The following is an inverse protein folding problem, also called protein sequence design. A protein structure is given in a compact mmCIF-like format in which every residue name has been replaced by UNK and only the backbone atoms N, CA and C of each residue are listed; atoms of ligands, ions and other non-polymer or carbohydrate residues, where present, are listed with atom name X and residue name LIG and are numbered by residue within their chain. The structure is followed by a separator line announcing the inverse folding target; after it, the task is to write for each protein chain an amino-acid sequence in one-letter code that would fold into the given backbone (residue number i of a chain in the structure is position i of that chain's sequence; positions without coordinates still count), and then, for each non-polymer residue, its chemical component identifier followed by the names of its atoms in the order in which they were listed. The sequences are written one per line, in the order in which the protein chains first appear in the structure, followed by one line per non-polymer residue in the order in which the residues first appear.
data_IF_343618439938
#
_entry.id   IF_343618439938
#
_cell.length_a   1.000
_cell.length_b   1.000
_cell.length_c   1.000
_cell.angle_alpha   90.00
_cell.angle_beta   90.00
_cell.angle_gamma   90.00
#
_symmetry.space_group_name_H-M   'P 1'
#
loop_
_entity.id
_entity.type
_entity.pdbx_description
1 polymer ?
2 non-polymer ?
3 water ?
#
# COMPACT_ATOMS: atom_id res chain seq x y z
N UNK A 1 -5.41 19.57 9.51
CA UNK A 1 -5.84 18.17 9.42
C UNK A 1 -5.71 17.60 10.86
N UNK A 2 -6.56 16.59 11.25
CA UNK A 2 -6.55 15.99 12.61
C UNK A 2 -5.23 15.54 13.21
N UNK A 3 -5.18 15.48 14.55
CA UNK A 3 -4.00 15.04 15.27
C UNK A 3 -3.82 13.52 15.13
N UNK A 4 -4.93 12.82 14.96
CA UNK A 4 -4.95 11.36 14.81
C UNK A 4 -5.84 11.01 13.63
N UNK A 5 -5.36 10.12 12.78
CA UNK A 5 -6.13 9.62 11.64
C UNK A 5 -5.91 8.12 11.61
N UNK A 6 -7.00 7.37 11.40
CA UNK A 6 -6.95 5.92 11.30
C UNK A 6 -8.07 5.51 10.36
N UNK A 7 -7.68 5.15 9.13
CA UNK A 7 -8.67 4.74 8.13
C UNK A 7 -9.43 3.45 8.42
N UNK A 8 -8.93 2.67 9.38
CA UNK A 8 -9.57 1.42 9.81
C UNK A 8 -10.85 1.76 10.56
N UNK A 9 -10.79 2.84 11.34
CA UNK A 9 -11.94 3.33 12.12
C UNK A 9 -13.07 3.85 11.24
N UNK A 10 -12.71 4.35 10.05
CA UNK A 10 -13.69 4.87 9.10
C UNK A 10 -14.19 3.82 8.10
N UNK A 11 -13.83 2.56 8.34
CA UNK A 11 -14.25 1.45 7.49
C UNK A 11 -13.66 1.43 6.10
N UNK A 12 -12.47 2.01 5.94
CA UNK A 12 -11.80 2.09 4.64
C UNK A 12 -10.67 1.11 4.41
N UNK A 13 -10.42 0.23 5.39
CA UNK A 13 -9.36 -0.75 5.30
C UNK A 13 -9.90 -2.17 5.46
N UNK A 14 -9.49 -3.03 4.54
CA UNK A 14 -9.90 -4.44 4.54
C UNK A 14 -8.96 -5.25 5.42
N UNK A 15 -9.28 -6.54 5.72
CA UNK A 15 -8.35 -7.31 6.56
C UNK A 15 -6.91 -7.44 6.02
N UNK A 16 -5.97 -7.69 6.93
CA UNK A 16 -4.57 -7.86 6.57
C UNK A 16 -4.38 -9.16 5.80
N UNK A 17 -3.61 -9.06 4.73
CA UNK A 17 -3.31 -10.17 3.85
C UNK A 17 -1.88 -10.62 4.02
N UNK A 18 -1.57 -11.78 3.45
CA UNK A 18 -0.24 -12.36 3.48
C UNK A 18 0.17 -12.59 2.03
N UNK A 19 1.27 -11.95 1.64
CA UNK A 19 1.79 -12.08 0.29
C UNK A 19 2.53 -13.38 0.05
N UNK A 20 2.98 -14.01 1.15
CA UNK A 20 3.71 -15.26 1.05
C UNK A 20 5.13 -15.04 0.57
N UNK A 21 5.68 -16.02 -0.15
CA UNK A 21 7.06 -15.94 -0.67
C UNK A 21 7.22 -15.12 -1.96
N UNK A 22 6.09 -14.78 -2.58
CA UNK A 22 6.06 -13.98 -3.81
C UNK A 22 6.34 -12.50 -3.53
N UNK A 23 7.25 -11.91 -4.31
CA UNK A 23 7.61 -10.50 -4.14
C UNK A 23 6.57 -9.58 -4.77
N UNK A 24 5.35 -9.69 -4.26
CA UNK A 24 4.21 -8.95 -4.75
C UNK A 24 3.78 -7.75 -3.90
N UNK A 25 4.67 -7.29 -3.00
CA UNK A 25 4.38 -6.16 -2.11
C UNK A 25 3.78 -4.94 -2.81
N UNK A 26 4.29 -4.67 -4.01
CA UNK A 26 3.87 -3.56 -4.84
C UNK A 26 2.39 -3.62 -5.22
N UNK A 27 1.92 -4.85 -5.51
CA UNK A 27 0.54 -5.09 -5.88
C UNK A 27 -0.34 -4.93 -4.66
N UNK A 28 0.14 -5.42 -3.51
CA UNK A 28 -0.61 -5.32 -2.26
C UNK A 28 -0.79 -3.89 -1.82
N UNK A 29 0.30 -3.13 -1.90
CA UNK A 29 0.36 -1.71 -1.57
C UNK A 29 -0.65 -0.92 -2.42
N UNK A 30 -0.62 -1.19 -3.72
CA UNK A 30 -1.51 -0.54 -4.68
C UNK A 30 -2.99 -0.85 -4.38
N UNK A 31 -3.28 -2.12 -4.09
CA UNK A 31 -4.65 -2.53 -3.79
C UNK A 31 -5.24 -1.87 -2.54
N UNK A 32 -4.43 -1.69 -1.50
CA UNK A 32 -4.90 -1.04 -0.26
C UNK A 32 -5.41 0.37 -0.58
N UNK A 33 -4.68 1.06 -1.46
CA UNK A 33 -5.04 2.41 -1.84
C UNK A 33 -6.32 2.46 -2.68
N UNK A 34 -6.52 1.44 -3.52
CA UNK A 34 -7.72 1.35 -4.37
C UNK A 34 -8.94 1.04 -3.48
N UNK A 35 -8.78 0.11 -2.53
CA UNK A 35 -9.84 -0.26 -1.60
C UNK A 35 -10.27 0.94 -0.76
N UNK A 36 -9.28 1.75 -0.39
CA UNK A 36 -9.53 2.94 0.39
C UNK A 36 -10.28 4.02 -0.37
N UNK A 37 -9.81 4.37 -1.58
CA UNK A 37 -10.44 5.42 -2.38
C UNK A 37 -11.86 5.09 -2.83
N UNK A 38 -12.12 3.81 -3.13
CA UNK A 38 -13.45 3.38 -3.55
C UNK A 38 -14.43 3.51 -2.38
N UNK A 39 -13.95 3.24 -1.16
CA UNK A 39 -14.79 3.41 0.04
C UNK A 39 -15.12 4.88 0.27
N UNK A 40 -14.12 5.75 0.16
CA UNK A 40 -14.29 7.19 0.37
C UNK A 40 -15.23 7.84 -0.66
N UNK A 41 -15.17 7.35 -1.88
CA UNK A 41 -15.97 7.85 -2.99
C UNK A 41 -17.40 7.29 -3.10
N UNK A 42 -17.53 5.97 -2.97
CA UNK A 42 -18.82 5.28 -3.12
C UNK A 42 -19.51 4.86 -1.82
N UNK A 43 -18.73 4.71 -0.76
CA UNK A 43 -19.26 4.30 0.53
C UNK A 43 -19.18 2.81 0.77
N UNK A 44 -18.73 2.08 -0.26
CA UNK A 44 -18.61 0.62 -0.19
C UNK A 44 -17.19 0.12 -0.03
N UNK A 45 -16.99 -0.75 0.96
CA UNK A 45 -15.69 -1.36 1.20
C UNK A 45 -15.68 -2.72 0.51
N UNK A 46 -14.84 -2.82 -0.52
CA UNK A 46 -14.67 -4.03 -1.29
C UNK A 46 -13.20 -4.39 -1.29
N UNK A 47 -12.89 -5.64 -1.59
CA UNK A 47 -11.50 -6.09 -1.69
C UNK A 47 -11.20 -6.22 -3.18
N UNK A 48 -10.02 -5.77 -3.58
CA UNK A 48 -9.61 -5.84 -4.98
C UNK A 48 -8.47 -6.80 -5.22
N UNK A 49 -8.25 -7.14 -6.48
CA UNK A 49 -7.25 -8.13 -6.85
C UNK A 49 -5.78 -7.75 -6.97
N UNK A 50 -4.97 -8.33 -6.10
CA UNK A 50 -3.51 -8.17 -6.13
C UNK A 50 -2.99 -9.08 -7.24
N UNK A 51 -3.67 -10.23 -7.40
CA UNK A 51 -3.32 -11.24 -8.41
C UNK A 51 -3.41 -10.69 -9.83
N UNK A 52 -4.41 -9.86 -10.09
CA UNK A 52 -4.60 -9.24 -11.39
C UNK A 52 -3.42 -8.35 -11.74
N UNK A 53 -2.96 -7.57 -10.78
CA UNK A 53 -1.83 -6.67 -10.97
C UNK A 53 -0.55 -7.48 -11.21
N UNK A 54 -0.40 -8.55 -10.43
CA UNK A 54 0.74 -9.46 -10.51
C UNK A 54 0.86 -10.09 -11.90
N UNK A 55 -0.28 -10.53 -12.43
CA UNK A 55 -0.35 -11.18 -13.74
C UNK A 55 -0.35 -10.23 -14.94
N UNK A 56 -1.00 -9.09 -14.78
CA UNK A 56 -1.21 -8.12 -15.86
C UNK A 56 -0.30 -6.93 -16.05
N UNK A 57 0.32 -6.44 -14.97
CA UNK A 57 1.23 -5.30 -15.09
C UNK A 57 2.59 -5.79 -15.59
N UNK A 58 2.75 -5.72 -16.90
CA UNK A 58 3.99 -6.17 -17.51
C UNK A 58 5.18 -5.24 -17.36
N UNK A 59 4.93 -4.06 -16.80
CA UNK A 59 6.00 -3.08 -16.51
C UNK A 59 6.69 -3.51 -15.22
N UNK A 60 5.98 -4.32 -14.44
CA UNK A 60 6.49 -4.87 -13.20
C UNK A 60 7.05 -6.27 -13.46
N UNK A 61 7.73 -6.83 -12.46
CA UNK A 61 8.40 -8.13 -12.57
C UNK A 61 7.74 -9.30 -11.84
N UNK A 62 6.41 -9.24 -11.69
CA UNK A 62 5.68 -10.31 -11.04
C UNK A 62 6.12 -10.54 -9.61
N UNK A 63 6.50 -11.79 -9.31
CA UNK A 63 6.97 -12.16 -7.98
C UNK A 63 8.40 -11.73 -7.66
N UNK A 64 9.08 -11.12 -8.64
CA UNK A 64 10.44 -10.64 -8.46
C UNK A 64 10.47 -9.18 -8.02
N UNK A 65 9.30 -8.56 -7.93
CA UNK A 65 9.21 -7.17 -7.53
C UNK A 65 8.46 -6.34 -8.55
N UNK A 66 8.25 -5.06 -8.22
CA UNK A 66 7.56 -4.20 -9.14
C UNK A 66 7.32 -2.81 -8.60
N UNK A 67 6.47 -2.07 -9.31
CA UNK A 67 6.19 -0.68 -9.00
C UNK A 67 4.74 -0.36 -8.70
N UNK A 68 4.47 0.26 -7.53
CA UNK A 68 3.09 0.62 -7.18
C UNK A 68 2.51 1.61 -8.19
N UNK A 69 3.34 2.54 -8.69
CA UNK A 69 2.92 3.54 -9.69
C UNK A 69 2.38 2.86 -10.95
N UNK A 70 3.13 1.88 -11.44
CA UNK A 70 2.78 1.12 -12.64
C UNK A 70 1.46 0.36 -12.48
N UNK A 71 1.28 -0.24 -11.29
CA UNK A 71 0.06 -1.00 -10.97
C UNK A 71 -1.14 -0.04 -10.89
N UNK A 72 -0.91 1.16 -10.33
CA UNK A 72 -1.94 2.19 -10.20
C UNK A 72 -2.31 2.81 -11.56
N UNK A 73 -1.33 2.85 -12.48
CA UNK A 73 -1.53 3.36 -13.84
C UNK A 73 -2.37 2.36 -14.63
N UNK A 74 -2.13 1.08 -14.40
CA UNK A 74 -2.88 0.00 -15.06
C UNK A 74 -4.36 0.01 -14.66
N UNK A 75 -4.64 0.25 -13.37
CA UNK A 75 -6.01 0.31 -12.84
C UNK A 75 -6.71 1.58 -13.37
N UNK A 76 -5.92 2.61 -13.64
CA UNK A 76 -6.45 3.87 -14.17
C UNK A 76 -6.84 3.75 -15.63
N UNK A 77 -6.05 2.98 -16.38
CA UNK A 77 -6.27 2.79 -17.80
C UNK A 77 -7.30 1.71 -18.14
N UNK A 78 -7.22 0.59 -17.42
CA UNK A 78 -8.11 -0.54 -17.67
C UNK A 78 -9.14 -0.74 -16.57
N UNK A 79 -8.65 -0.99 -15.36
CA UNK A 79 -9.55 -1.21 -14.23
C UNK A 79 -9.04 -2.39 -13.42
N UNK A 80 -9.86 -2.83 -12.47
CA UNK A 80 -9.49 -3.94 -11.61
C UNK A 80 -10.73 -4.75 -11.20
N UNK A 81 -10.53 -6.04 -10.97
CA UNK A 81 -11.58 -6.96 -10.56
C UNK A 81 -11.60 -7.10 -9.05
N UNK A 82 -12.70 -7.66 -8.54
CA UNK A 82 -12.87 -7.94 -7.11
C UNK A 82 -11.92 -9.07 -6.74
N UNK A 83 -11.51 -9.11 -5.48
CA UNK A 83 -10.61 -10.15 -5.00
C UNK A 83 -11.23 -11.54 -5.11
N UNK A 84 -12.54 -11.70 -4.85
CA UNK A 84 -13.15 -13.03 -4.99
C UNK A 84 -13.25 -13.51 -6.44
N UNK A 85 -13.31 -12.56 -7.38
CA UNK A 85 -13.37 -12.86 -8.83
C UNK A 85 -11.99 -13.26 -9.34
N UNK A 86 -10.95 -12.66 -8.77
CA UNK A 86 -9.57 -12.91 -9.17
C UNK A 86 -8.73 -13.00 -7.88
N UNK A 87 -8.84 -14.11 -7.12
CA UNK A 87 -8.09 -14.28 -5.88
C UNK A 87 -6.60 -14.46 -5.96
N UNK A 88 -5.94 -14.22 -4.82
CA UNK A 88 -4.51 -14.33 -4.71
C UNK A 88 -4.05 -15.76 -4.73
N UNK A 89 -3.09 -16.04 -5.60
CA UNK A 89 -2.51 -17.37 -5.76
C UNK A 89 -1.04 -17.45 -5.33
N UNK A 90 -0.37 -16.30 -5.27
CA UNK A 90 1.02 -16.27 -4.85
C UNK A 90 2.04 -16.67 -5.89
N UNK A 91 1.58 -16.78 -7.13
CA UNK A 91 2.41 -17.14 -8.26
C UNK A 91 1.90 -16.37 -9.47
N UNK A 92 2.83 -15.90 -10.30
CA UNK A 92 2.44 -15.18 -11.50
C UNK A 92 1.98 -16.18 -12.56
N UNK A 93 0.80 -15.93 -13.09
CA UNK A 93 0.20 -16.73 -14.14
C UNK A 93 -0.11 -15.75 -15.29
N UNK A 94 -0.92 -16.15 -16.25
CA UNK A 94 -1.26 -15.27 -17.37
C UNK A 94 -2.34 -14.29 -16.95
N UNK A 95 -2.40 -13.13 -17.62
CA UNK A 95 -3.41 -12.12 -17.34
C UNK A 95 -4.79 -12.65 -17.74
N UNK A 96 -5.65 -12.79 -16.74
CA UNK A 96 -7.00 -13.33 -16.92
C UNK A 96 -8.13 -12.32 -16.79
N UNK A 97 -7.79 -11.04 -16.96
CA UNK A 97 -8.75 -9.94 -16.86
C UNK A 97 -9.94 -10.10 -17.81
N UNK A 98 -9.65 -10.60 -19.01
CA UNK A 98 -10.63 -10.82 -20.08
C UNK A 98 -11.65 -11.92 -19.77
N UNK A 99 -11.16 -13.12 -19.44
CA UNK A 99 -12.01 -14.28 -19.14
C UNK A 99 -12.91 -14.11 -17.92
N UNK A 100 -12.52 -13.24 -17.00
CA UNK A 100 -13.27 -12.99 -15.77
C UNK A 100 -14.37 -11.92 -15.82
N UNK A 101 -14.68 -11.47 -17.03
CA UNK A 101 -15.74 -10.48 -17.22
C UNK A 101 -15.34 -9.03 -17.06
N UNK A 102 -16.32 -8.10 -16.98
CA UNK A 102 -16.03 -6.67 -16.83
C UNK A 102 -15.39 -6.33 -15.49
N UNK A 103 -14.59 -5.27 -15.49
CA UNK A 103 -13.90 -4.79 -14.28
C UNK A 103 -14.89 -4.32 -13.23
N UNK A 104 -14.50 -4.45 -11.97
CA UNK A 104 -15.33 -4.04 -10.84
C UNK A 104 -15.20 -2.55 -10.54
N UNK A 105 -13.98 -2.03 -10.67
CA UNK A 105 -13.69 -0.63 -10.39
C UNK A 105 -12.60 -0.11 -11.30
N UNK A 106 -12.59 1.21 -11.47
CA UNK A 106 -11.62 1.88 -12.32
C UNK A 106 -11.33 3.21 -11.66
N UNK A 107 -10.07 3.64 -11.73
CA UNK A 107 -9.66 4.92 -11.17
C UNK A 107 -9.41 5.88 -12.34
N UNK A 108 -9.17 7.14 -12.03
CA UNK A 108 -8.94 8.14 -13.08
C UNK A 108 -7.51 8.59 -13.28
N UNK A 109 -6.62 8.17 -12.38
CA UNK A 109 -5.24 8.56 -12.50
C UNK A 109 -4.46 8.21 -11.25
N UNK A 110 -3.23 8.74 -11.21
CA UNK A 110 -2.33 8.53 -10.09
C UNK A 110 -1.52 9.79 -9.89
N UNK A 111 -1.31 10.15 -8.63
CA UNK A 111 -0.50 11.32 -8.30
C UNK A 111 0.58 10.90 -7.33
N UNK A 112 1.69 11.62 -7.40
CA UNK A 112 2.83 11.41 -6.52
C UNK A 112 2.83 12.49 -5.44
N UNK A 113 3.14 12.06 -4.22
CA UNK A 113 3.25 12.95 -3.08
C UNK A 113 4.64 13.57 -3.23
N UNK A 114 4.77 14.85 -2.90
CA UNK A 114 6.06 15.57 -2.94
C UNK A 114 7.01 14.75 -2.06
N UNK A 115 8.06 14.16 -2.65
CA UNK A 115 9.01 13.34 -1.87
C UNK A 115 9.80 14.14 -0.83
N UNK A 116 10.33 13.41 0.16
CA UNK A 116 11.17 13.94 1.24
C UNK A 116 10.54 15.08 2.05
N UNK A 117 9.22 14.99 2.22
CA UNK A 117 8.45 16.00 2.92
C UNK A 117 7.38 15.30 3.76
N UNK A 118 7.56 15.35 5.09
CA UNK A 118 6.62 14.72 6.04
C UNK A 118 5.22 15.32 5.96
N UNK A 119 5.17 16.66 5.92
CA UNK A 119 3.90 17.38 5.85
C UNK A 119 3.03 17.00 4.68
N UNK A 120 3.67 16.86 3.51
CA UNK A 120 2.98 16.48 2.27
C UNK A 120 2.37 15.06 2.39
N UNK A 121 3.12 14.15 3.02
CA UNK A 121 2.65 12.79 3.21
C UNK A 121 1.49 12.75 4.20
N UNK A 122 1.59 13.50 5.29
CA UNK A 122 0.51 13.52 6.29
C UNK A 122 -0.78 14.08 5.71
N UNK A 123 -0.66 15.08 4.85
CA UNK A 123 -1.82 15.71 4.18
C UNK A 123 -2.52 14.68 3.31
N UNK A 124 -1.72 13.92 2.55
CA UNK A 124 -2.25 12.89 1.67
C UNK A 124 -2.93 11.77 2.45
N UNK A 125 -2.31 11.34 3.56
CA UNK A 125 -2.85 10.31 4.43
C UNK A 125 -4.19 10.74 5.04
N UNK A 126 -4.31 12.01 5.39
CA UNK A 126 -5.54 12.55 5.97
C UNK A 126 -6.71 12.47 4.97
N UNK A 127 -6.35 12.46 3.68
CA UNK A 127 -7.34 12.38 2.62
C UNK A 127 -7.68 10.96 2.16
N UNK A 128 -6.69 10.07 2.15
CA UNK A 128 -6.88 8.68 1.70
C UNK A 128 -5.63 7.82 1.97
N UNK A 129 -5.76 6.47 1.94
CA UNK A 129 -4.59 5.61 2.15
C UNK A 129 -3.62 5.83 0.99
N UNK A 130 -2.33 5.89 1.32
CA UNK A 130 -1.26 6.16 0.35
C UNK A 130 -0.26 5.02 0.28
N UNK A 131 0.22 4.73 -0.94
CA UNK A 131 1.24 3.71 -1.16
C UNK A 131 2.58 4.34 -0.86
N UNK A 132 3.33 3.73 0.06
CA UNK A 132 4.65 4.23 0.45
C UNK A 132 5.66 3.10 0.38
N UNK A 133 6.94 3.47 0.30
CA UNK A 133 8.00 2.48 0.27
C UNK A 133 8.91 2.73 1.46
N UNK A 134 9.63 1.68 1.87
CA UNK A 134 10.55 1.77 3.00
C UNK A 134 11.56 0.63 2.90
N UNK A 135 12.59 0.70 3.73
CA UNK A 135 13.61 -0.34 3.79
C UNK A 135 13.17 -1.37 4.82
N UNK A 136 12.90 -2.57 4.32
CA UNK A 136 12.43 -3.68 5.14
C UNK A 136 13.46 -4.78 5.34
N UNK A 137 14.58 -4.68 4.61
CA UNK A 137 15.66 -5.67 4.64
C UNK A 137 16.29 -5.96 5.99
N UNK A 138 16.39 -4.94 6.85
CA UNK A 138 17.00 -5.10 8.16
C UNK A 138 16.25 -6.04 9.08
N UNK A 139 17.00 -6.82 9.87
CA UNK A 139 16.38 -7.77 10.79
C UNK A 139 15.51 -7.13 11.87
N UNK A 140 15.79 -5.85 12.17
CA UNK A 140 15.01 -5.10 13.17
C UNK A 140 13.59 -4.86 12.67
N UNK A 141 13.46 -4.56 11.38
CA UNK A 141 12.15 -4.35 10.76
C UNK A 141 11.43 -5.69 10.67
N UNK A 142 12.15 -6.70 10.19
CA UNK A 142 11.58 -8.03 10.03
C UNK A 142 11.06 -8.68 11.29
N UNK A 143 11.74 -8.44 12.40
CA UNK A 143 11.39 -9.00 13.70
C UNK A 143 10.56 -8.07 14.58
N UNK A 144 10.02 -7.00 13.99
CA UNK A 144 9.19 -6.03 14.72
C UNK A 144 7.95 -6.75 15.28
N UNK A 145 7.71 -6.52 16.57
CA UNK A 145 6.63 -7.15 17.33
C UNK A 145 5.60 -6.15 17.87
N UNK A 146 6.01 -4.89 18.01
CA UNK A 146 5.11 -3.87 18.53
C UNK A 146 5.80 -2.59 18.97
N UNK A 147 4.99 -1.57 19.22
CA UNK A 147 5.49 -0.27 19.65
C UNK A 147 5.78 0.67 18.49
N UNK A 148 6.37 1.81 18.78
CA UNK A 148 6.70 2.76 17.73
C UNK A 148 8.11 2.43 17.23
N UNK A 149 8.17 2.02 15.97
CA UNK A 149 9.42 1.64 15.32
C UNK A 149 10.24 2.86 14.94
N UNK A 150 11.48 2.89 15.45
CA UNK A 150 12.40 3.99 15.23
C UNK A 150 13.58 3.49 14.41
N UNK A 151 13.59 2.18 14.13
CA UNK A 151 14.70 1.56 13.43
C UNK A 151 15.43 0.62 14.37
N UNK A 152 16.73 0.34 14.17
CA UNK A 152 17.60 0.84 13.09
C UNK A 152 17.32 0.35 11.68
N UNK A 153 17.55 1.25 10.73
CA UNK A 153 17.36 1.01 9.29
C UNK A 153 17.96 2.17 8.50
N UNK A 154 18.36 1.89 7.27
CA UNK A 154 18.90 2.92 6.40
C UNK A 154 17.77 3.39 5.50
N UNK A 155 18.09 3.89 4.31
CA UNK A 155 17.08 4.38 3.38
C UNK A 155 17.10 3.65 2.02
N UNK A 156 17.58 2.41 2.03
CA UNK A 156 17.68 1.58 0.83
C UNK A 156 16.34 0.88 0.63
N UNK A 157 15.36 1.67 0.22
CA UNK A 157 13.97 1.22 0.01
C UNK A 157 13.85 -0.02 -0.86
N UNK A 158 13.06 -0.99 -0.40
CA UNK A 158 12.92 -2.27 -1.08
C UNK A 158 11.56 -2.97 -0.89
N UNK A 159 10.65 -2.28 -0.21
CA UNK A 159 9.36 -2.87 0.12
C UNK A 159 8.27 -1.83 0.03
N UNK A 160 7.18 -2.21 -0.64
CA UNK A 160 6.05 -1.32 -0.81
C UNK A 160 4.94 -1.74 0.14
N UNK A 161 4.47 -0.75 0.89
CA UNK A 161 3.41 -0.91 1.87
C UNK A 161 2.41 0.26 1.72
N UNK A 162 1.49 0.40 2.67
CA UNK A 162 0.52 1.47 2.58
C UNK A 162 0.28 2.16 3.90
N UNK A 163 0.25 3.49 3.85
CA UNK A 163 0.01 4.33 5.02
C UNK A 163 -1.49 4.55 5.14
N UNK A 164 -2.06 4.09 6.26
CA UNK A 164 -3.49 4.19 6.50
C UNK A 164 -3.86 5.10 7.67
N UNK A 165 -2.87 5.77 8.24
CA UNK A 165 -3.13 6.67 9.35
C UNK A 165 -1.88 7.27 9.94
N UNK A 166 -2.05 8.06 11.00
CA UNK A 166 -0.95 8.69 11.72
C UNK A 166 -1.39 9.20 13.08
N UNK A 167 -0.40 9.58 13.87
CA UNK A 167 -0.62 10.14 15.18
C UNK A 167 0.45 11.18 15.40
N UNK A 168 0.58 11.75 16.60
CA UNK A 168 1.59 12.77 16.91
C UNK A 168 3.05 12.42 16.64
N UNK A 169 3.41 11.14 16.81
CA UNK A 169 4.78 10.68 16.64
C UNK A 169 4.93 9.43 15.78
N UNK A 170 3.91 9.12 14.98
CA UNK A 170 3.97 7.95 14.13
C UNK A 170 3.11 8.04 12.89
N UNK A 171 3.41 7.15 11.95
CA UNK A 171 2.64 6.99 10.72
C UNK A 171 2.26 5.51 10.79
N UNK A 172 0.97 5.24 10.66
CA UNK A 172 0.42 3.89 10.71
C UNK A 172 0.44 3.26 9.31
N UNK A 173 1.13 2.12 9.24
CA UNK A 173 1.32 1.38 8.01
C UNK A 173 0.70 -0.02 8.05
N UNK A 174 0.05 -0.39 6.94
CA UNK A 174 -0.54 -1.72 6.75
C UNK A 174 0.49 -2.51 5.94
N UNK A 175 0.99 -3.58 6.53
CA UNK A 175 1.95 -4.44 5.84
C UNK A 175 1.17 -5.65 5.28
N UNK A 176 1.82 -6.41 4.41
CA UNK A 176 1.24 -7.57 3.74
C UNK A 176 1.94 -8.87 4.13
N UNK A 177 2.37 -8.98 5.39
CA UNK A 177 3.07 -10.17 5.87
C UNK A 177 2.25 -11.00 6.84
N UNK A 178 0.93 -10.92 6.73
CA UNK A 178 0.06 -11.66 7.62
C UNK A 178 -0.26 -10.93 8.91
N UNK A 179 -1.27 -11.43 9.63
CA UNK A 179 -1.72 -10.80 10.86
C UNK A 179 -0.81 -11.05 12.06
N UNK A 180 0.10 -12.02 11.91
CA UNK A 180 1.03 -12.37 12.97
C UNK A 180 2.27 -11.51 13.06
N UNK A 181 2.45 -10.63 12.09
CA UNK A 181 3.61 -9.75 12.09
C UNK A 181 3.23 -8.42 12.72
N UNK A 182 4.12 -7.89 13.54
CA UNK A 182 3.90 -6.62 14.19
C UNK A 182 2.66 -6.45 15.03
N UNK A 183 1.98 -5.31 14.83
CA UNK A 183 0.76 -5.00 15.55
C UNK A 183 -0.45 -5.43 14.73
N UNK A 184 -0.72 -6.74 14.77
CA UNK A 184 -1.83 -7.39 14.04
C UNK A 184 -1.73 -7.18 12.51
N UNK A 185 -0.50 -7.08 12.04
CA UNK A 185 -0.23 -6.87 10.62
C UNK A 185 0.18 -5.45 10.28
N UNK A 186 0.15 -4.58 11.29
CA UNK A 186 0.48 -3.16 11.17
C UNK A 186 1.76 -2.76 11.86
N UNK A 187 2.30 -1.61 11.44
CA UNK A 187 3.49 -1.03 12.06
C UNK A 187 3.31 0.47 12.19
N UNK A 188 3.68 0.98 13.36
CA UNK A 188 3.65 2.41 13.62
C UNK A 188 5.11 2.83 13.55
N UNK A 189 5.42 3.62 12.53
CA UNK A 189 6.78 4.11 12.31
C UNK A 189 6.90 5.55 12.78
N UNK A 190 7.97 5.83 13.52
CA UNK A 190 8.28 7.17 14.04
C UNK A 190 8.33 8.27 12.99
N UNK A 191 7.70 9.41 13.30
CA UNK A 191 7.71 10.57 12.42
C UNK A 191 8.22 11.76 13.25
N UNK A 192 8.49 12.88 12.58
CA UNK A 192 8.95 14.10 13.22
C UNK A 192 10.37 14.14 13.75
N UNK A 193 11.26 13.30 13.20
CA UNK A 193 12.66 13.24 13.63
C UNK A 193 13.57 14.24 12.92
N UNK A 194 13.06 14.87 11.87
CA UNK A 194 13.86 15.81 11.11
C UNK A 194 14.61 15.17 9.94
N UNK A 195 14.54 13.84 9.82
CA UNK A 195 15.19 13.12 8.73
C UNK A 195 14.29 13.30 7.50
N UNK A 196 14.84 13.96 6.48
CA UNK A 196 14.11 14.23 5.24
C UNK A 196 13.75 12.98 4.45
N UNK A 197 14.55 11.91 4.59
CA UNK A 197 14.28 10.65 3.89
C UNK A 197 13.15 9.91 4.59
N UNK A 198 13.00 10.21 5.88
CA UNK A 198 12.01 9.56 6.70
C UNK A 198 12.65 8.34 7.33
N UNK A 199 12.05 7.85 8.41
CA UNK A 199 12.54 6.67 9.11
C UNK A 199 12.41 5.51 8.12
N UNK A 200 13.54 4.84 7.85
CA UNK A 200 13.63 3.72 6.89
C UNK A 200 13.34 4.16 5.44
N UNK A 201 13.56 5.44 5.16
CA UNK A 201 13.33 5.98 3.83
C UNK A 201 11.86 6.09 3.45
N UNK A 202 11.02 6.22 4.47
CA UNK A 202 9.56 6.31 4.30
C UNK A 202 9.02 7.38 3.35
N UNK A 203 9.75 8.47 3.18
CA UNK A 203 9.30 9.58 2.31
C UNK A 203 9.89 9.58 0.90
N UNK A 204 10.44 8.44 0.48
CA UNK A 204 11.08 8.32 -0.83
C UNK A 204 10.19 8.30 -2.08
N UNK A 205 9.20 7.41 -2.10
CA UNK A 205 8.33 7.25 -3.26
C UNK A 205 6.91 6.89 -2.81
N UNK A 206 6.05 7.91 -2.79
CA UNK A 206 4.67 7.74 -2.35
C UNK A 206 3.65 8.15 -3.40
N UNK A 207 2.71 7.25 -3.67
CA UNK A 207 1.66 7.45 -4.67
C UNK A 207 0.26 7.15 -4.15
N UNK A 208 -0.74 7.74 -4.78
CA UNK A 208 -2.13 7.53 -4.44
C UNK A 208 -3.00 7.64 -5.70
N UNK A 209 -4.10 6.88 -5.79
CA UNK A 209 -4.95 6.96 -6.97
C UNK A 209 -5.92 8.15 -6.87
N UNK A 210 -6.36 8.62 -8.03
CA UNK A 210 -7.31 9.72 -8.13
C UNK A 210 -8.60 9.09 -8.65
N UNK A 211 -9.72 9.46 -8.05
CA UNK A 211 -11.03 8.99 -8.49
C UNK A 211 -11.97 10.19 -8.52
N UNK A 212 -12.61 10.37 -9.69
CA UNK A 212 -13.55 11.44 -10.07
C UNK A 212 -12.87 12.67 -10.63
X LIG B 1 7.38 -8.17 -1.90
X LIG B 1 10.35 -6.54 -3.45
X LIG B 1 8.53 -4.85 -5.30
X LIG B 1 12.62 -2.75 -4.40
X LIG B 1 10.19 -4.00 -4.00
X LIG B 1 12.00 -2.40 -6.53
X LIG B 1 9.27 -7.69 -0.70
X LIG B 1 8.23 -11.20 1.89
X LIG B 1 8.45 -7.63 -1.77
X LIG B 1 8.43 -6.18 -2.26
X LIG B 1 9.18 -6.21 -3.59
X LIG B 1 9.31 -4.93 -4.38
X LIG B 1 10.27 -2.76 -4.75
X LIG B 1 9.82 -1.52 -3.89
X LIG B 1 9.97 -0.16 -4.58
X LIG B 1 9.09 0.27 -5.57
X LIG B 1 9.28 1.54 -6.18
X LIG B 1 10.35 2.37 -5.81
X LIG B 1 11.25 1.95 -4.82
X LIG B 1 11.07 0.68 -4.19
X LIG B 1 11.74 -2.63 -5.23
X LIG B 1 11.02 -2.22 -7.62
X LIG B 1 13.39 -2.28 -6.96
X LIG B 1 8.96 -8.47 0.53
X LIG B 1 9.73 -9.72 0.64
X LIG B 1 9.41 -10.48 1.90
X LIG B 1 10.27 -10.45 3.02
X LIG B 1 9.86 -11.19 4.16
X LIG B 1 8.70 -11.91 4.17
X LIG B 1 7.88 -11.90 3.02
#
# INVERSE_FOLDING_TARGET
IPEYVDWRQKGAVTPVKNQGSCGSCWAFSAVVTIEGIIKIRTGNLNQYSEQELLDCDRRSYGCNGGYPWSALQLVAQYGIHYRNTYPYEGVQRYCRSREKGPYAAKTDGVRQVQPYNQGALLYSIANQPVSVVLQAAGKDFQLYRGGIFVGPCGNKVDHAVAAVGYGPNYILIKNSWGTGWGENGYIRIKRGTGNSYGVCGLYTSSFYPVKN
C48 O1 O2 O3 O4 N5 N6 N7 N8 C9 C10 C11 C12 C13 C14 C15 C16 C17 C18 C19 C20 C21 C22 C23 C24 C25 C26 C27 C28 C29 C30
#
